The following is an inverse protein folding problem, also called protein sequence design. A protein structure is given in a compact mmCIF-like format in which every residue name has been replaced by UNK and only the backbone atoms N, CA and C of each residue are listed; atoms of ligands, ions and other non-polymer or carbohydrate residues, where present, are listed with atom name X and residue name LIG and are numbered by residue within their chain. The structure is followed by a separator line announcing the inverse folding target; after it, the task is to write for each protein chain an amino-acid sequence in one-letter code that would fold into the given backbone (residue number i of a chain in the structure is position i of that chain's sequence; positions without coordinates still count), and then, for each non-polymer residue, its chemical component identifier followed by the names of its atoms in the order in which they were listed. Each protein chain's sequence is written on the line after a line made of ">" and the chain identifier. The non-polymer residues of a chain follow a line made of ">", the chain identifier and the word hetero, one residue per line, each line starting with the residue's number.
data_IF_344471134109
#
_entry.id   IF_344471134109
#
_cell.length_a   1.000
_cell.length_b   1.000
_cell.length_c   1.000
_cell.angle_alpha   90.00
_cell.angle_beta   90.00
_cell.angle_gamma   90.00
#
_symmetry.space_group_name_H-M   'P 1'
#
loop_
_entity.id
_entity.type
_entity.pdbx_description
1 polymer ?
#
# COMPACT_ATOMS: atom_id res chain seq x y z
N UNK A 1 42.02 -19.74 -13.70
CA UNK A 1 40.13 -20.04 -13.47
C UNK A 1 39.64 -19.09 -14.57
N UNK A 2 39.48 -19.33 -15.92
CA UNK A 2 38.40 -19.05 -16.75
C UNK A 2 37.39 -18.04 -16.66
N UNK A 3 37.25 -17.13 -17.27
CA UNK A 3 36.19 -16.30 -17.08
C UNK A 3 34.41 -17.27 -17.56
N UNK A 4 34.64 -18.50 -18.03
CA UNK A 4 33.06 -18.79 -18.25
C UNK A 4 32.98 -19.72 -16.62
N UNK A 5 34.19 -20.12 -15.72
CA UNK A 5 33.59 -20.53 -14.34
C UNK A 5 32.77 -19.88 -13.41
N UNK A 6 33.51 -18.18 -13.76
CA UNK A 6 32.74 -17.64 -13.10
C UNK A 6 31.31 -16.95 -13.37
N UNK A 7 31.12 -17.41 -15.02
CA UNK A 7 29.40 -17.17 -15.47
C UNK A 7 28.59 -18.09 -14.84
N UNK A 8 29.07 -19.58 -14.94
CA UNK A 8 28.52 -20.31 -14.40
C UNK A 8 27.55 -20.49 -13.04
N UNK A 9 28.94 -20.15 -12.76
CA UNK A 9 28.39 -19.83 -10.72
C UNK A 9 27.45 -19.30 -10.03
N UNK A 10 27.47 -17.29 -11.10
CA UNK A 10 26.93 -16.58 -11.08
C UNK A 10 25.21 -17.22 -11.44
N UNK A 11 24.99 -17.66 -12.68
CA UNK A 11 23.64 -18.00 -13.22
C UNK A 11 23.05 -19.09 -12.15
N UNK A 12 24.18 -20.08 -11.33
CA UNK A 12 23.51 -21.47 -10.44
C UNK A 12 22.94 -20.30 -9.25
N UNK A 13 23.58 -19.00 -8.69
CA UNK A 13 22.92 -18.33 -7.50
C UNK A 13 21.41 -17.70 -7.84
N UNK A 14 21.54 -17.47 -9.18
CA UNK A 14 20.08 -16.25 -9.11
C UNK A 14 19.26 -17.42 -9.58
N UNK A 15 19.52 -18.69 -10.04
CA UNK A 15 18.01 -19.65 -10.47
C UNK A 15 17.47 -20.09 -9.01
N UNK A 16 18.54 -20.61 -7.96
CA UNK A 16 18.11 -21.10 -6.88
C UNK A 16 17.51 -20.18 -6.49
N UNK A 17 17.72 -18.76 -6.01
CA UNK A 17 17.22 -18.06 -5.30
C UNK A 17 15.48 -17.97 -5.88
N UNK A 18 15.02 -17.89 -7.14
CA UNK A 18 13.86 -17.71 -7.25
C UNK A 18 13.32 -19.16 -6.99
N UNK A 19 13.79 -20.15 -6.97
CA UNK A 19 12.97 -21.45 -6.79
C UNK A 19 12.36 -21.88 -5.31
N UNK A 20 13.30 -21.15 -4.37
CA UNK A 20 13.20 -21.09 -2.99
C UNK A 20 11.77 -20.19 -3.10
N UNK A 21 11.61 -19.00 -3.44
CA UNK A 21 10.56 -18.23 -3.66
C UNK A 21 9.19 -18.25 -3.94
N UNK A 22 9.42 -19.62 -4.25
CA UNK A 22 7.90 -20.31 -5.02
C UNK A 22 7.26 -21.52 -4.72
N UNK A 23 8.27 -21.89 -3.65
CA UNK A 23 7.65 -23.25 -2.69
C UNK A 23 7.21 -22.54 -1.36
N UNK A 24 6.70 -21.79 -0.87
CA UNK A 24 6.32 -21.53 0.34
C UNK A 24 5.11 -20.66 0.59
N UNK A 25 4.45 -20.76 -0.93
CA UNK A 25 3.56 -19.85 -0.86
C UNK A 25 2.29 -21.22 -1.04
N UNK A 26 2.00 -20.63 1.03
CA UNK A 26 0.69 -21.35 1.46
C UNK A 26 -0.35 -20.40 2.35
N UNK A 27 -0.89 -19.51 1.66
CA UNK A 27 -2.24 -18.74 2.25
C UNK A 27 -2.18 -17.63 2.87
N UNK A 28 -1.04 -16.99 2.33
CA UNK A 28 -0.91 -15.43 2.87
C UNK A 28 -1.16 -14.46 2.03
N UNK A 29 -1.67 -13.44 1.93
CA UNK A 29 -1.78 -12.22 1.13
C UNK A 29 -0.52 -11.54 1.25
N UNK A 30 0.28 -11.81 -0.48
CA UNK A 30 1.87 -11.15 -0.05
C UNK A 30 1.93 -10.12 0.42
N UNK A 31 1.01 -9.04 0.37
CA UNK A 31 1.27 -7.07 0.77
C UNK A 31 1.08 -7.87 2.33
N UNK A 32 0.67 -8.74 3.45
CA UNK A 32 1.26 -8.77 4.88
C UNK A 32 2.14 -8.84 5.57
N UNK A 33 2.97 -9.19 4.36
CA UNK A 33 4.38 -9.96 4.45
C UNK A 33 5.46 -8.83 4.47
N UNK A 34 6.10 -8.01 3.79
CA UNK A 34 6.22 -6.77 3.43
C UNK A 34 6.11 -5.89 4.36
N UNK A 35 4.69 -5.12 4.56
CA UNK A 35 4.36 -3.66 5.47
C UNK A 35 4.67 -3.92 7.18
N UNK A 36 4.38 -3.87 7.73
CA UNK A 36 3.71 -3.75 9.27
C UNK A 36 3.13 -2.81 9.64
N UNK A 37 1.85 -3.90 9.71
CA UNK A 37 0.55 -3.04 10.09
C UNK A 37 0.91 -2.20 11.14
N UNK A 38 0.03 -1.02 11.38
CA UNK A 38 0.57 -0.41 12.38
C UNK A 38 -0.49 -0.86 13.42
N UNK A 39 -0.31 -0.79 14.76
CA UNK A 39 -1.26 -1.98 15.53
C UNK A 39 -2.39 -0.72 16.37
N UNK A 40 -3.42 -0.86 16.42
CA UNK A 40 -4.65 -0.37 16.95
C UNK A 40 -4.98 0.97 15.88
N UNK A 41 -4.21 0.88 14.78
CA UNK A 41 -4.40 1.82 14.14
C UNK A 41 -6.28 1.80 13.56
N UNK A 42 -7.07 3.24 12.92
CA UNK A 42 -8.15 2.85 12.61
C UNK A 42 -8.37 4.07 11.32
N UNK A 43 -9.04 3.70 10.56
CA UNK A 43 -9.66 4.96 9.52
C UNK A 43 -10.81 5.11 9.25
N UNK A 44 -11.25 6.34 9.35
CA UNK A 44 -12.66 7.23 9.17
C UNK A 44 -12.91 7.18 7.91
N UNK A 45 -14.17 7.74 7.57
CA UNK A 45 -14.95 8.00 6.56
C UNK A 45 -15.81 8.92 6.46
N UNK A 46 -15.38 10.47 6.42
CA UNK A 46 -17.15 11.06 5.97
C UNK A 46 -17.12 11.25 4.42
N UNK A 47 -18.38 11.45 4.20
CA UNK A 47 -19.12 11.70 2.61
C UNK A 47 -19.59 13.21 2.93
N UNK A 48 -19.20 13.94 1.71
CA UNK A 48 -20.00 15.35 1.45
C UNK A 48 -20.67 15.15 -0.25
N UNK A 49 -21.41 14.10 -0.96
CA UNK A 49 -22.07 13.96 -1.82
C UNK A 49 -20.72 12.92 -2.50
N UNK A 50 -20.43 13.42 -3.20
CA UNK A 50 -19.09 12.90 -4.24
C UNK A 50 -17.82 13.00 -3.73
N UNK A 51 -17.09 13.40 -2.68
CA UNK A 51 -15.97 14.12 -2.41
C UNK A 51 -16.46 13.49 -0.71
N UNK A 52 -15.18 13.99 0.29
CA UNK A 52 -15.16 13.75 1.88
C UNK A 52 -13.79 13.68 2.26
N UNK A 53 -13.68 13.63 3.16
CA UNK A 53 -12.60 12.93 3.96
C UNK A 53 -12.19 11.50 4.34
N UNK A 54 -10.91 11.16 4.63
CA UNK A 54 -10.73 10.24 5.12
C UNK A 54 -9.79 10.30 6.46
N UNK A 55 -10.14 9.81 7.52
CA UNK A 55 -9.10 10.04 8.77
C UNK A 55 -8.33 9.15 9.21
N UNK A 56 -6.98 9.34 8.97
CA UNK A 56 -6.11 8.08 9.62
C UNK A 56 -6.02 8.45 11.55
N UNK A 57 -5.96 7.70 12.03
CA UNK A 57 -5.80 7.37 13.57
C UNK A 57 -4.88 6.46 13.66
N UNK A 58 -3.59 6.62 13.79
CA UNK A 58 -2.73 5.37 14.80
C UNK A 58 -1.54 5.71 16.19
N UNK A 59 -0.94 4.79 16.51
CA UNK A 59 -0.29 5.22 17.19
C UNK A 59 1.33 6.02 17.20
N UNK A 60 1.36 6.27 15.91
CA UNK A 60 2.22 7.39 15.15
C UNK A 60 1.31 8.94 15.08
N UNK A 61 0.40 8.46 14.85
CA UNK A 61 -0.26 10.13 14.84
C UNK A 61 -1.40 9.89 14.43
N UNK A 62 -2.18 11.44 13.65
CA UNK A 62 -3.50 11.40 12.81
C UNK A 62 -3.61 12.18 12.27
N UNK A 63 -3.88 12.39 10.84
CA UNK A 63 -4.05 13.25 9.62
C UNK A 63 -5.27 12.70 8.63
N UNK A 64 -5.89 13.54 8.25
CA UNK A 64 -6.69 13.57 7.11
C UNK A 64 -6.14 13.74 5.80
N UNK A 65 -7.39 13.18 5.20
CA UNK A 65 -7.01 13.04 3.41
C UNK A 65 -8.25 13.71 2.71
N UNK A 66 -8.10 14.60 1.67
CA UNK A 66 -9.22 14.80 1.12
C UNK A 66 -9.41 13.21 -0.01
N UNK A 67 -10.87 12.96 -0.35
CA UNK A 67 -11.25 11.75 -1.10
C UNK A 67 -12.11 12.51 -2.11
N UNK A 68 -11.81 12.08 -3.64
CA UNK A 68 -13.06 12.26 -4.57
C UNK A 68 -13.73 10.62 -5.47
N UNK A 69 -14.58 10.61 -6.01
CA UNK A 69 -15.04 9.79 -6.97
C UNK A 69 -13.95 9.86 -7.86
N UNK A 70 -13.52 8.79 -8.71
CA UNK A 70 -12.53 9.08 -9.55
C UNK A 70 -13.52 8.94 -10.73
N UNK A 71 -13.33 8.42 -12.01
CA UNK A 71 -13.93 7.89 -13.47
C UNK A 71 -13.13 6.13 -13.90
N UNK A 72 -13.69 6.07 -15.15
CA UNK A 72 -13.82 4.78 -15.38
C UNK A 72 -13.27 3.54 -14.28
N UNK A 73 -12.26 3.08 -14.47
CA UNK A 73 -12.11 1.77 -13.72
C UNK A 73 -12.20 2.40 -11.98
N UNK A 74 -11.54 3.61 -12.08
CA UNK A 74 -10.89 4.29 -10.12
C UNK A 74 -12.35 4.99 -9.97
N UNK A 75 -12.71 3.68 -8.61
CA UNK A 75 -14.06 4.21 -8.12
C UNK A 75 -14.18 5.76 -7.00
N UNK A 76 -12.57 5.82 -6.23
CA UNK A 76 -12.37 6.93 -5.58
C UNK A 76 -10.59 7.02 -5.57
N UNK A 77 -10.32 8.28 -5.41
CA UNK A 77 -9.01 8.84 -5.37
C UNK A 77 -8.91 9.20 -3.84
N UNK A 78 -8.00 8.90 -3.43
CA UNK A 78 -7.55 9.55 -1.76
C UNK A 78 -6.43 10.21 -2.34
N UNK A 79 -6.23 11.91 -1.84
CA UNK A 79 -5.25 12.38 -2.37
C UNK A 79 -3.97 12.65 -0.78
N UNK A 80 -3.23 12.09 -1.09
CA UNK A 80 -1.66 11.69 -0.02
C UNK A 80 -1.07 12.87 -0.10
N UNK A 81 -0.24 13.03 0.99
CA UNK A 81 1.60 13.80 0.74
C UNK A 81 2.19 12.78 0.40
N UNK A 82 3.19 13.77 -0.59
CA UNK A 82 4.06 13.14 -1.19
C UNK A 82 5.18 12.88 -0.17
N UNK A 83 6.29 12.03 -0.77
CA UNK A 83 7.15 11.96 0.51
C UNK A 83 8.36 12.89 0.82
N UNK A 84 7.95 13.75 -0.08
CA UNK A 84 9.14 15.02 0.55
C UNK A 84 8.51 16.22 1.47
N UNK A 85 6.88 15.78 1.66
CA UNK A 85 5.63 16.87 2.35
C UNK A 85 5.33 15.56 3.52
N UNK A 86 5.85 14.34 3.12
CA UNK A 86 4.90 13.37 4.42
C UNK A 86 5.06 13.97 6.01
N UNK A 87 6.50 14.06 6.47
CA UNK A 87 6.80 14.51 8.15
C UNK A 87 6.27 15.69 8.03
N UNK A 88 6.35 17.26 7.19
CA UNK A 88 5.63 18.03 7.59
C UNK A 88 4.43 18.17 7.89
N UNK A 89 3.44 17.62 6.71
CA UNK A 89 2.38 17.59 6.84
C UNK A 89 1.69 16.64 7.84
N UNK A 90 1.82 15.62 7.73
CA UNK A 90 1.37 13.96 8.83
C UNK A 90 2.40 14.38 10.29
N UNK A 91 3.36 15.19 10.79
CA UNK A 91 4.31 14.97 11.61
C UNK A 91 4.60 12.94 12.44
N UNK A 92 4.53 12.45 11.02
CA UNK A 92 4.59 10.63 10.68
C UNK A 92 6.21 10.40 10.34
N UNK A 93 7.24 9.74 10.54
CA UNK A 93 8.09 9.50 10.40
C UNK A 93 8.27 9.20 8.89
N UNK A 94 8.76 9.40 7.74
CA UNK A 94 8.71 8.77 6.34
C UNK A 94 8.89 7.40 6.18
N UNK A 95 9.94 7.00 7.29
CA UNK A 95 10.01 5.43 6.65
C UNK A 95 8.80 4.30 7.64
N UNK A 96 7.58 5.24 8.19
CA UNK A 96 6.34 4.66 8.36
C UNK A 96 4.89 4.92 7.23
N UNK A 97 5.33 5.90 6.42
CA UNK A 97 4.87 6.26 5.04
C UNK A 97 3.58 5.04 4.55
N UNK A 98 4.78 4.10 3.90
CA UNK A 98 4.41 3.04 3.17
C UNK A 98 3.27 2.18 4.20
N UNK A 99 3.78 1.70 4.90
CA UNK A 99 2.68 0.80 6.08
C UNK A 99 1.82 1.81 6.10
N UNK A 100 1.64 2.65 6.35
CA UNK A 100 0.20 3.67 6.86
C UNK A 100 -0.50 3.57 5.60
N UNK A 101 0.02 3.96 4.44
CA UNK A 101 -0.77 4.13 3.09
C UNK A 101 -1.25 2.76 2.33
N UNK A 102 -0.29 1.45 2.52
CA UNK A 102 -1.04 0.25 2.38
C UNK A 102 -2.22 -0.14 3.57
N UNK A 103 -1.82 0.23 4.92
CA UNK A 103 -2.93 0.10 6.01
C UNK A 103 -4.54 0.92 5.21
N UNK A 104 -4.05 2.22 4.97
CA UNK A 104 -5.27 2.84 4.60
C UNK A 104 -6.19 2.34 3.58
N UNK A 105 -5.73 2.33 2.26
CA UNK A 105 -5.96 1.44 0.52
C UNK A 105 -6.36 0.31 1.21
N UNK A 106 -5.95 -0.50 1.62
CA UNK A 106 -7.04 -2.15 2.68
C UNK A 106 -8.65 -1.87 3.08
N UNK A 107 -8.27 -0.89 4.13
CA UNK A 107 -9.13 -0.66 5.27
C UNK A 107 -10.26 0.18 4.12
N UNK A 108 -9.95 0.79 3.17
CA UNK A 108 -11.02 1.86 2.01
C UNK A 108 -11.45 0.84 1.67
N UNK A 109 -11.03 -0.48 0.57
CA UNK A 109 -11.10 -1.54 -0.02
C UNK A 109 -12.43 -2.28 0.56
N UNK A 110 -11.93 -2.72 1.80
CA UNK A 110 -12.46 -3.77 3.10
C UNK A 110 -14.17 -2.91 3.22
N UNK A 111 -14.01 -1.50 3.39
CA UNK A 111 -15.37 -0.94 3.82
C UNK A 111 -15.75 -0.28 2.56
N UNK A 112 -15.38 0.18 2.22
CA UNK A 112 -15.89 0.82 0.62
C UNK A 112 -16.28 0.24 -0.92
N UNK A 113 -15.83 -1.25 -1.01
CA UNK A 113 -16.36 -1.79 -1.82
C UNK A 113 -17.26 -3.31 -1.64
N UNK A 114 -18.12 -3.24 -2.49
CA UNK A 114 -18.92 -4.49 -2.70
C UNK A 114 -18.34 -5.72 -2.14
N UNK A 115 -18.14 -6.04 -0.93
CA UNK A 115 -17.80 -7.66 -0.24
C UNK A 115 -16.54 -7.26 -0.27
N UNK A 116 -15.57 -6.03 -0.35
CA UNK A 116 -14.33 -5.96 -0.17
C UNK A 116 -13.49 -6.32 -1.69
N UNK A 117 -14.28 -6.49 -2.41
CA UNK A 117 -13.67 -6.90 -3.93
C UNK A 117 -12.95 -6.34 -4.65
N UNK A 118 -12.74 -4.74 -4.48
CA UNK A 118 -11.92 -3.87 -4.99
C UNK A 118 -10.31 -4.39 -4.78
N UNK A 119 -9.79 -3.53 -5.92
CA UNK A 119 -8.36 -3.24 -5.30
C UNK A 119 -7.67 -1.86 -4.98
N UNK A 120 -6.62 -1.71 -4.61
CA UNK A 120 -5.89 -0.35 -4.58
C UNK A 120 -4.74 -0.60 -5.24
N UNK A 121 -4.34 0.96 -5.47
CA UNK A 121 -2.82 1.64 -6.08
C UNK A 121 -2.38 2.64 -5.33
N UNK A 122 -1.39 2.75 -4.68
CA UNK A 122 -0.26 3.95 -4.40
C UNK A 122 0.48 4.54 -5.37
N UNK A 123 0.01 5.29 -5.42
CA UNK A 123 1.32 6.53 -6.53
C UNK A 123 1.82 7.72 -5.24
N UNK A 124 2.22 8.42 -6.21
CA UNK A 124 3.48 9.51 -5.15
C UNK A 124 2.54 10.08 -4.58
N UNK A 125 1.37 10.65 -5.29
CA UNK A 125 0.38 11.65 -4.74
C UNK A 125 -0.95 11.32 -4.21
N UNK A 126 -0.87 10.04 -4.31
CA UNK A 126 -2.82 9.60 -4.41
C UNK A 126 -2.90 7.93 -3.94
N UNK A 127 -3.78 7.78 -3.27
CA UNK A 127 -4.36 5.94 -3.35
C UNK A 127 -5.29 5.87 -4.49
N UNK A 128 -5.21 5.24 -5.69
CA UNK A 128 -6.63 4.67 -6.44
C UNK A 128 -7.22 3.54 -5.70
N UNK A 129 -8.71 3.86 -5.39
CA UNK A 129 -9.29 2.30 -5.37
C UNK A 129 -9.97 2.30 -6.50
N UNK A 130 -10.12 0.80 -6.99
CA UNK A 130 -10.31 0.33 -8.44
C UNK A 130 -10.98 -0.87 -7.98
N UNK A 131 -12.14 -0.89 -9.61
CA UNK A 131 -12.55 -2.28 -9.27
C UNK A 131 -12.12 -3.12 -9.88
N UNK A 132 -12.25 -4.52 -9.54
CA UNK A 132 -11.46 -5.67 -10.19
C UNK A 132 -11.04 -5.98 -11.57
#
# INVERSE_FOLDING_TARGET
>A
MSALLKAKLIALIIFGAYAVWLIFFSKGNPLKMIFSEPKGAKVAFSTSGRSGQVLYTGPEGSFSMYWEFGGGDVIAVIDIPDPKQWEAQTQIPLEKRMDILHFIGRKTVEAQTTGGKGVYEIQEKNILIKTR
#
